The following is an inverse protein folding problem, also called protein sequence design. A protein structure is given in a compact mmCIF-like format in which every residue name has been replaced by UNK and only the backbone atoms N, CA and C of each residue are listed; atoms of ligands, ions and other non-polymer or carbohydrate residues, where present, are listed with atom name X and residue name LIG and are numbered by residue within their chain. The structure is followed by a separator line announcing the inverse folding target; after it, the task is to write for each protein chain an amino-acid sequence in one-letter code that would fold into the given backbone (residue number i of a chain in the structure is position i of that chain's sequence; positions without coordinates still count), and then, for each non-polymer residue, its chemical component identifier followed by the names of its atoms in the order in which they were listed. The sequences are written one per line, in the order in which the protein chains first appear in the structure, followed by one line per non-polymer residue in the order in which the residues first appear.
data_IF_470284058495
#
_entry.id   IF_470284058495
#
_cell.length_a   1.000
_cell.length_b   1.000
_cell.length_c   1.000
_cell.angle_alpha   90.00
_cell.angle_beta   90.00
_cell.angle_gamma   90.00
#
_symmetry.space_group_name_H-M   'P 1'
#
loop_
_entity.id
_entity.type
_entity.pdbx_description
1 polymer ?
#
# COMPACT_ATOMS: atom_id res chain seq x y z
N UNK A 1 -13.97 -9.83 -13.17
CA UNK A 1 -14.05 -8.85 -12.00
C UNK A 1 -12.74 -8.60 -11.25
N UNK A 2 -12.14 -7.79 -12.01
CA UNK A 2 -10.26 -7.86 -11.83
C UNK A 2 -10.50 -7.76 -10.14
N UNK A 3 -9.45 -8.40 -9.47
CA UNK A 3 -9.33 -8.03 -7.99
C UNK A 3 -8.21 -6.59 -8.61
N UNK A 4 -8.45 -5.67 -7.49
CA UNK A 4 -7.21 -4.67 -7.88
C UNK A 4 -5.73 -4.60 -6.95
N UNK A 5 -5.08 -4.52 -7.90
CA UNK A 5 -3.80 -5.13 -7.51
C UNK A 5 -3.28 -3.55 -6.66
N UNK A 6 -2.80 -4.31 -5.52
CA UNK A 6 -2.53 -3.71 -3.90
C UNK A 6 -3.57 -2.71 -3.31
N UNK A 7 -2.75 -1.55 -2.65
CA UNK A 7 -3.49 -0.52 -2.30
C UNK A 7 -4.53 0.54 -2.61
N UNK A 8 -5.66 0.55 -2.32
CA UNK A 8 -6.89 1.42 -2.78
C UNK A 8 -6.78 2.63 -1.97
N UNK A 9 -6.40 3.56 -1.97
CA UNK A 9 -6.82 4.69 -0.62
C UNK A 9 -8.73 4.83 -0.53
N UNK A 10 -9.14 4.96 -1.04
CA UNK A 10 -10.26 5.11 -0.93
C UNK A 10 -11.15 4.10 0.04
N UNK A 11 -10.22 2.66 -0.06
CA UNK A 11 -10.69 1.83 0.75
C UNK A 11 -9.86 1.64 2.45
N UNK A 12 -9.01 2.58 1.94
CA UNK A 12 -8.43 2.71 3.45
C UNK A 12 -9.38 3.77 4.54
N UNK A 13 -9.69 3.11 5.91
CA UNK A 13 -11.04 3.68 6.88
C UNK A 13 -10.15 4.13 7.80
N UNK A 14 -10.51 5.32 8.15
CA UNK A 14 -10.11 5.33 9.94
C UNK A 14 -11.16 5.04 10.79
N UNK A 15 -10.77 4.62 11.52
CA UNK A 15 -11.59 3.68 12.76
C UNK A 15 -11.72 4.38 13.93
N UNK A 16 -13.04 4.85 14.58
CA UNK A 16 -13.54 6.12 15.07
C UNK A 16 -13.92 5.36 16.45
N UNK A 17 -13.75 5.03 17.93
CA UNK A 17 -13.94 4.26 18.44
C UNK A 17 -14.49 5.24 19.66
N UNK A 18 -16.03 5.06 20.12
CA UNK A 18 -16.04 5.80 21.22
C UNK A 18 -16.58 4.78 22.50
N UNK A 19 -15.90 5.52 23.57
CA UNK A 19 -16.11 4.85 25.20
C UNK A 19 -16.65 5.40 25.76
N UNK A 20 -17.58 3.95 26.89
CA UNK A 20 -18.37 4.52 27.88
C UNK A 20 -18.12 5.66 28.79
N UNK A 21 -18.65 6.68 29.80
CA UNK A 21 -18.38 7.23 30.73
C UNK A 21 -16.86 8.51 30.51
N UNK A 22 -17.52 8.23 29.44
CA UNK A 22 -16.28 10.16 28.82
C UNK A 22 -15.14 9.89 28.52
N UNK A 23 -14.65 8.69 28.98
CA UNK A 23 -13.06 8.42 28.22
C UNK A 23 -12.97 8.43 27.27
N UNK A 24 -11.34 8.80 27.30
CA UNK A 24 -11.00 9.31 25.25
C UNK A 24 -11.65 8.48 24.76
N UNK A 25 -11.80 8.96 23.35
CA UNK A 25 -11.45 7.57 21.90
C UNK A 25 -10.76 7.33 22.02
N UNK A 26 -11.00 5.63 20.83
CA UNK A 26 -9.93 5.16 20.64
C UNK A 26 -9.11 5.68 19.18
N UNK A 27 -8.63 5.80 18.28
CA UNK A 27 -8.53 5.95 16.47
C UNK A 27 -7.60 4.58 16.32
N UNK A 28 -7.95 4.19 15.27
CA UNK A 28 -7.34 3.40 14.49
C UNK A 28 -7.20 3.21 12.95
N UNK A 29 -6.52 2.55 12.01
CA UNK A 29 -6.55 2.32 11.00
C UNK A 29 -7.57 0.79 10.25
N UNK A 30 -7.94 0.46 8.92
CA UNK A 30 -8.68 -0.48 8.66
C UNK A 30 -8.85 -0.16 7.38
N UNK A 31 -8.94 -1.24 6.74
CA UNK A 31 -9.22 -1.59 5.17
C UNK A 31 -10.24 -2.19 4.78
N UNK A 32 -11.51 -1.98 3.58
CA UNK A 32 -12.34 -2.51 3.37
C UNK A 32 -11.72 -3.19 2.63
N UNK A 33 -12.17 -4.84 2.75
CA UNK A 33 -11.83 -5.89 2.53
C UNK A 33 -13.34 -6.19 1.24
N UNK A 34 -14.30 -5.72 1.38
CA UNK A 34 -15.38 -6.60 0.62
C UNK A 34 -16.66 -5.25 0.69
N UNK A 35 -17.63 -5.73 -0.18
CA UNK A 35 -18.84 -4.32 -0.07
C UNK A 35 -19.13 -3.82 0.94
N UNK A 36 -19.40 -4.62 2.45
CA UNK A 36 -19.34 -4.11 3.81
C UNK A 36 -18.59 -4.77 4.44
N UNK A 37 -17.31 -5.24 4.21
CA UNK A 37 -16.31 -5.96 5.87
C UNK A 37 -15.29 -4.77 5.27
N UNK A 38 -14.83 -4.49 6.37
CA UNK A 38 -13.49 -3.76 7.01
C UNK A 38 -12.50 -4.79 7.93
N UNK A 39 -11.14 -5.17 7.92
CA UNK A 39 -10.37 -5.59 8.60
C UNK A 39 -9.53 -4.41 9.34
N UNK A 40 -9.44 -4.64 10.46
CA UNK A 40 -8.34 -4.11 11.22
C UNK A 40 -8.09 -4.74 12.12
N UNK A 41 -7.07 -3.88 13.14
CA UNK A 41 -6.79 -4.75 14.48
C UNK A 41 -7.48 -4.91 15.55
N UNK A 42 -7.69 -6.33 16.33
CA UNK A 42 -8.71 -6.37 17.40
C UNK A 42 -8.80 -5.67 18.59
N UNK A 43 -7.70 -5.13 19.24
CA UNK A 43 -7.48 -3.95 20.11
C UNK A 43 -7.79 -2.73 19.71
N UNK A 44 -8.26 -2.90 18.63
CA UNK A 44 -8.29 -0.72 18.62
C UNK A 44 -9.78 -0.77 18.94
N UNK A 45 -10.71 -2.14 18.34
CA UNK A 45 -12.43 -2.00 18.85
C UNK A 45 -12.52 -3.10 19.83
N UNK A 46 -11.81 -3.32 20.73
CA UNK A 46 -11.83 -4.39 22.01
C UNK A 46 -12.46 -3.47 22.90
N UNK A 47 -12.69 -4.12 24.26
CA UNK A 47 -13.19 -3.83 25.16
C UNK A 47 -14.44 -3.04 25.25
N UNK A 48 -15.24 -2.60 26.78
CA UNK A 48 -16.07 -1.63 26.63
C UNK A 48 -16.25 -0.63 24.98
N UNK A 49 -16.92 -0.29 24.42
CA UNK A 49 -17.43 0.59 23.32
C UNK A 49 -18.42 0.87 23.38
N UNK A 50 -18.87 2.19 23.17
CA UNK A 50 -20.35 2.91 22.73
C UNK A 50 -20.88 2.57 21.68
N UNK A 51 -19.88 3.18 20.31
CA UNK A 51 -19.88 3.36 19.19
C UNK A 51 -18.86 3.02 18.48
N UNK A 52 -18.86 2.11 17.43
CA UNK A 52 -17.74 1.85 16.27
C UNK A 52 -17.63 3.14 15.33
N UNK A 53 -17.29 3.89 14.18
CA UNK A 53 -17.47 4.39 12.84
C UNK A 53 -16.17 4.43 12.42
N UNK A 54 -16.70 3.92 10.95
CA UNK A 54 -15.46 3.56 9.67
C UNK A 54 -15.58 5.13 9.43
N UNK A 55 -14.66 5.86 8.57
CA UNK A 55 -14.52 6.95 8.03
C UNK A 55 -13.64 7.13 6.38
N UNK A 56 -13.96 7.30 5.40
CA UNK A 56 -13.46 7.03 3.99
C UNK A 56 -12.78 8.30 3.59
N UNK A 57 -11.92 8.53 2.98
CA UNK A 57 -11.63 9.69 2.37
C UNK A 57 -11.59 11.19 2.87
N UNK A 58 -11.83 11.14 4.43
CA UNK A 58 -11.84 11.81 5.33
C UNK A 58 -11.24 13.47 4.43
N UNK A 59 -12.25 14.53 4.55
CA UNK A 59 -11.98 15.96 4.16
C UNK A 59 -12.05 15.88 2.59
N UNK A 60 -11.67 14.59 1.93
CA UNK A 60 -12.19 14.64 0.70
C UNK A 60 -13.45 14.73 -0.27
N UNK A 61 -13.21 14.96 -1.27
CA UNK A 61 -14.64 14.38 -2.33
C UNK A 61 -15.50 13.15 -2.32
N UNK A 62 -14.64 12.43 -2.04
CA UNK A 62 -15.21 10.83 -1.73
C UNK A 62 -15.59 10.46 -0.20
N UNK A 63 -15.62 11.57 0.76
CA UNK A 63 -16.04 11.36 2.36
C UNK A 63 -17.19 10.73 2.16
N UNK A 64 -17.06 9.76 3.29
CA UNK A 64 -18.61 9.15 3.81
C UNK A 64 -17.99 8.63 4.98
N UNK A 65 -18.66 8.33 5.50
CA UNK A 65 -18.92 7.47 7.41
C UNK A 65 -19.75 6.80 7.65
N UNK A 66 -19.72 5.79 8.19
CA UNK A 66 -20.69 4.62 8.77
C UNK A 66 -20.55 4.23 10.07
N UNK A 67 -21.41 3.24 10.75
CA UNK A 67 -21.34 2.78 11.73
C UNK A 67 -21.11 1.17 11.25
N UNK A 68 -20.48 0.79 12.22
CA UNK A 68 -20.25 -0.58 12.08
C UNK A 68 -20.58 -1.60 12.85
N UNK A 69 -20.65 -2.93 12.93
CA UNK A 69 -20.98 -3.93 14.21
C UNK A 69 -19.64 -4.64 13.91
N UNK A 70 -19.31 -5.37 14.92
CA UNK A 70 -17.62 -6.34 15.09
C UNK A 70 -18.41 -7.62 14.80
N UNK A 71 -18.22 -7.96 13.73
CA UNK A 71 -18.44 -9.49 13.75
C UNK A 71 -17.55 -10.60 13.84
N UNK A 72 -16.05 -10.39 13.92
CA UNK A 72 -15.20 -11.53 14.74
C UNK A 72 -14.56 -10.76 14.93
N UNK A 73 -13.64 -10.89 16.58
CA UNK A 73 -12.91 -10.49 17.43
C UNK A 73 -11.69 -11.22 17.77
N UNK A 74 -11.12 -11.38 17.08
CA UNK A 74 -9.69 -12.48 17.15
C UNK A 74 -8.85 -11.92 18.11
N UNK A 75 -8.54 -11.99 19.42
CA UNK A 75 -7.49 -11.61 19.96
C UNK A 75 -6.28 -12.42 20.11
N UNK A 76 -6.45 -13.45 19.35
CA UNK A 76 -4.90 -14.63 19.64
C UNK A 76 -4.38 -14.04 18.48
N UNK A 77 -5.15 -13.01 17.00
CA UNK A 77 -4.32 -12.46 16.04
C UNK A 77 -4.08 -10.61 16.34
N UNK A 78 -4.46 -10.64 16.95
CA UNK A 78 -5.25 -9.02 17.02
C UNK A 78 -5.49 -8.34 16.03
N UNK A 79 -6.74 -9.22 14.91
CA UNK A 79 -7.63 -9.40 13.98
C UNK A 79 -8.98 -8.79 14.40
N UNK A 80 -9.44 -7.80 13.94
CA UNK A 80 -11.62 -7.65 13.74
C UNK A 80 -11.78 -7.49 12.17
N UNK A 81 -12.53 -8.28 12.33
CA UNK A 81 -13.64 -7.85 11.07
C UNK A 81 -14.74 -6.92 11.47
N UNK A 82 -15.00 -6.04 10.75
CA UNK A 82 -16.03 -4.86 11.11
C UNK A 82 -17.21 -4.98 9.84
N UNK A 83 -18.60 -5.50 9.94
CA UNK A 83 -19.60 -4.88 9.09
C UNK A 83 -20.20 -3.71 9.08
N UNK A 84 -20.14 -2.98 7.82
CA UNK A 84 -20.72 -1.52 7.69
C UNK A 84 -22.03 -1.58 7.76
N UNK A 85 -23.44 -1.26 8.49
CA UNK A 85 -24.14 -1.30 8.18
C UNK A 85 -24.58 -0.25 7.45
N UNK A 86 -24.63 0.45 6.89
CA UNK A 86 -24.95 1.29 5.47
C UNK A 86 -23.70 1.57 4.89
N UNK A 87 -23.71 1.05 3.75
CA UNK A 87 -22.29 1.70 2.58
C UNK A 87 -23.50 3.01 1.14
N UNK A 88 -22.85 3.70 1.22
CA UNK A 88 -23.85 4.52 0.55
C UNK A 88 -24.39 4.67 -0.58
N UNK A 89 -25.04 4.50 -1.27
CA UNK A 89 -25.60 4.13 -3.03
C UNK A 89 -24.73 4.79 -3.99
N UNK A 90 -24.20 4.03 -4.46
CA UNK A 90 -23.60 4.64 -5.71
C UNK A 90 -22.09 4.34 -5.32
N UNK A 91 -21.54 3.83 -4.31
CA UNK A 91 -20.37 3.34 -3.38
C UNK A 91 -19.88 2.17 -4.56
N UNK A 92 -18.83 2.35 -5.08
CA UNK A 92 -17.85 1.08 -6.31
C UNK A 92 -18.08 0.30 -5.29
N UNK A 93 -18.45 -1.05 -6.30
CA UNK A 93 -18.21 -2.67 -6.03
C UNK A 93 -17.12 -2.56 -5.64
N UNK A 94 -16.69 -3.53 -4.32
CA UNK A 94 -15.38 -3.36 -3.44
C UNK A 94 -15.38 -5.14 -4.18
N UNK A 95 -14.18 -5.39 -4.39
CA UNK A 95 -13.36 -7.07 -4.67
C UNK A 95 -12.45 -7.16 -3.52
N UNK A 96 -12.58 -8.26 -3.06
CA UNK A 96 -11.52 -8.83 -2.30
C UNK A 96 -10.18 -8.63 -2.74
N UNK A 97 -9.15 -8.50 -1.44
CA UNK A 97 -7.66 -8.37 -1.68
C UNK A 97 -7.55 -9.76 -1.83
N UNK A 98 -5.86 -9.55 -2.63
CA UNK A 98 -5.32 -10.78 -2.26
C UNK A 98 -4.89 -11.17 -1.25
N UNK A 99 -4.29 -12.29 -0.32
CA UNK A 99 -3.76 -12.69 0.33
C UNK A 99 -2.48 -13.42 0.25
N UNK A 100 -1.32 -12.95 1.13
CA UNK A 100 -0.08 -13.57 0.95
C UNK A 100 0.69 -14.49 2.43
N UNK A 101 1.45 -15.67 2.15
CA UNK A 101 1.96 -15.80 3.06
C UNK A 101 3.29 -15.72 3.10
N UNK A 102 4.33 -15.19 3.50
CA UNK A 102 5.35 -14.89 3.83
C UNK A 102 6.14 -15.94 4.30
N UNK A 103 7.36 -16.19 2.97
CA UNK A 103 7.91 -17.47 3.04
C UNK A 103 8.98 -17.54 4.41
N UNK A 104 9.33 -18.85 4.89
CA UNK A 104 10.34 -19.19 6.06
C UNK A 104 11.61 -19.24 5.30
N UNK A 105 12.25 -18.29 4.94
CA UNK A 105 13.39 -17.93 4.47
C UNK A 105 14.17 -16.54 4.08
N UNK A 106 15.37 -16.52 4.18
CA UNK A 106 16.14 -15.30 4.41
C UNK A 106 15.89 -14.28 3.05
N UNK A 107 14.70 -13.54 2.95
CA UNK A 107 14.60 -12.77 2.43
C UNK A 107 13.95 -11.26 3.03
N UNK A 108 14.14 -10.06 1.94
CA UNK A 108 13.26 -8.91 2.64
C UNK A 108 12.49 -8.88 1.31
N UNK A 109 11.23 -8.57 2.33
CA UNK A 109 10.01 -7.98 1.07
C UNK A 109 9.91 -6.58 0.98
N UNK A 110 9.91 -5.76 -0.04
CA UNK A 110 8.90 -4.43 -0.05
C UNK A 110 7.74 -4.36 0.14
N UNK A 111 7.56 -3.51 1.53
CA UNK A 111 5.86 -3.37 1.73
C UNK A 111 5.60 -1.92 1.71
N UNK A 112 4.40 -1.73 1.61
CA UNK A 112 3.54 -0.55 1.84
C UNK A 112 2.29 -0.81 3.18
N UNK A 113 2.09 0.41 3.23
CA UNK A 113 0.49 0.50 4.21
C UNK A 113 0.19 1.84 4.15
N UNK A 114 -1.02 1.67 4.50
CA UNK A 114 -1.66 3.15 4.85
C UNK A 114 -2.67 3.41 6.09
N UNK A 115 -2.35 4.39 7.02
CA UNK A 115 -3.33 4.41 7.90
C UNK A 115 -2.90 6.02 8.27
N UNK A 116 -3.53 6.38 9.84
CA UNK A 116 -3.65 7.60 9.92
C UNK A 116 -3.27 8.29 11.22
N UNK A 117 -1.74 7.69 11.54
CA UNK A 117 -1.09 7.65 13.00
C UNK A 117 -0.91 9.08 13.19
N UNK A 118 -1.06 9.17 14.64
CA UNK A 118 -0.96 10.59 15.53
C UNK A 118 0.15 11.92 15.04
N UNK A 119 1.29 11.32 14.42
CA UNK A 119 1.77 12.47 14.18
C UNK A 119 1.94 13.09 12.93
N UNK A 120 0.62 12.18 12.18
CA UNK A 120 -0.08 13.53 11.25
C UNK A 120 -1.65 14.19 11.53
N UNK A 121 -1.42 14.03 13.06
CA UNK A 121 -2.16 14.99 13.51
C UNK A 121 -2.06 16.48 13.51
N UNK A 122 -3.12 17.19 12.89
CA UNK A 122 -2.66 18.92 12.56
C UNK A 122 -4.43 19.50 13.37
N UNK A 123 -4.10 21.37 13.52
CA UNK A 123 -5.28 21.97 13.80
C UNK A 123 -5.56 22.21 12.67
N UNK A 124 -7.21 22.37 12.53
CA UNK A 124 -7.60 22.67 11.03
C UNK A 124 -8.29 24.03 12.04
N UNK A 125 -7.66 24.89 11.69
CA UNK A 125 -7.74 26.72 11.74
C UNK A 125 -8.85 26.96 11.02
N UNK A 126 -9.45 26.17 9.84
CA UNK A 126 -10.69 27.17 8.94
C UNK A 126 -11.73 26.53 10.01
N UNK A 127 -11.98 25.40 10.62
CA UNK A 127 -13.09 24.62 11.50
C UNK A 127 -12.79 24.73 12.82
N UNK A 128 -13.82 25.76 13.43
CA UNK A 128 -13.37 25.81 14.63
C UNK A 128 -14.30 25.17 15.53
N UNK A 129 -14.06 24.76 16.69
CA UNK A 129 -15.22 23.85 17.60
C UNK A 129 -16.27 25.05 18.59
N UNK A 130 -17.10 24.66 18.91
CA UNK A 130 -18.26 25.28 19.38
C UNK A 130 -17.54 26.35 20.64
N UNK A 131 -16.19 25.76 21.34
CA UNK A 131 -15.78 26.40 22.24
C UNK A 131 -14.62 27.75 21.68
N UNK A 132 -14.38 27.78 20.00
CA UNK A 132 -14.01 28.54 19.34
C UNK A 132 -12.51 28.15 19.66
N UNK A 133 -11.81 26.91 19.80
CA UNK A 133 -10.74 26.23 19.57
C UNK A 133 -10.72 25.54 18.16
N UNK A 134 -9.63 25.61 17.45
CA UNK A 134 -9.17 25.18 16.19
C UNK A 134 -9.77 23.09 16.12
N UNK A 135 -10.39 22.87 15.56
CA UNK A 135 -10.71 21.65 14.98
C UNK A 135 -9.55 20.61 15.28
N UNK A 136 -9.62 19.74 15.13
CA UNK A 136 -8.12 18.41 14.76
C UNK A 136 -8.58 17.71 13.52
N UNK A 137 -7.62 17.21 12.95
CA UNK A 137 -7.87 16.41 11.81
C UNK A 137 -6.07 15.38 11.57
N UNK A 138 -6.51 14.23 11.49
CA UNK A 138 -5.34 13.26 11.18
C UNK A 138 -5.41 13.45 9.81
N UNK A 139 -4.24 13.49 9.43
CA UNK A 139 -3.94 13.18 7.73
C UNK A 139 -3.41 12.07 7.73
N UNK A 140 -3.88 11.18 6.19
CA UNK A 140 -3.77 10.04 6.09
C UNK A 140 -1.79 9.68 5.91
N UNK A 141 -1.50 8.59 6.03
CA UNK A 141 0.15 8.36 6.04
C UNK A 141 0.41 7.15 5.13
N UNK A 142 0.66 7.24 3.94
CA UNK A 142 1.28 6.14 3.25
C UNK A 142 2.75 5.83 3.49
N UNK A 143 3.17 4.50 3.86
CA UNK A 143 4.40 4.13 4.03
C UNK A 143 4.64 3.13 3.68
N UNK A 144 5.76 3.30 2.95
CA UNK A 144 6.12 2.31 2.24
C UNK A 144 8.18 2.19 3.05
N UNK A 145 8.47 0.64 2.56
CA UNK A 145 9.52 0.48 4.01
C UNK A 145 9.49 -1.42 3.34
N UNK A 146 10.53 -2.21 4.28
CA UNK A 146 10.80 -3.61 4.18
C UNK A 146 10.17 -4.11 5.23
N UNK A 147 10.13 -5.66 5.43
CA UNK A 147 9.82 -6.39 6.54
C UNK A 147 11.08 -7.65 5.80
N UNK A 148 11.86 -8.07 6.92
CA UNK A 148 12.86 -8.58 6.71
C UNK A 148 12.61 -9.84 7.72
N UNK A 149 12.46 -11.03 6.68
CA UNK A 149 11.11 -12.26 6.95
C UNK A 149 11.22 -12.76 8.55
N UNK A 150 12.79 -12.65 8.77
CA UNK A 150 13.44 -13.33 9.81
C UNK A 150 13.50 -13.00 10.79
N UNK A 151 12.73 -11.19 11.15
CA UNK A 151 12.78 -10.92 12.47
C UNK A 151 11.79 -11.19 13.12
N UNK A 152 11.32 -11.13 14.31
CA UNK A 152 10.74 -11.29 15.55
C UNK A 152 9.81 -12.69 15.56
N UNK A 153 10.73 -13.45 15.39
CA UNK A 153 10.17 -15.30 15.12
C UNK A 153 9.50 -15.41 16.31
N UNK A 154 9.89 -15.31 17.29
CA UNK A 154 9.75 -15.63 18.73
C UNK A 154 8.41 -15.15 19.07
N UNK A 155 8.34 -14.11 18.93
CA UNK A 155 6.44 -13.05 18.67
C UNK A 155 5.72 -13.65 17.93
N UNK A 156 6.49 -13.98 17.02
CA UNK A 156 5.70 -14.25 15.48
C UNK A 156 4.74 -13.08 14.58
N UNK A 157 5.62 -11.95 14.56
CA UNK A 157 5.37 -10.72 14.37
C UNK A 157 6.24 -10.56 12.91
N UNK A 158 5.53 -9.40 11.92
CA UNK A 158 6.72 -9.44 10.95
C UNK A 158 6.85 -7.88 11.56
N UNK A 159 8.40 -7.93 11.66
CA UNK A 159 8.80 -6.41 11.78
C UNK A 159 9.16 -5.41 10.25
N UNK A 160 8.23 -4.76 10.43
CA UNK A 160 8.52 -3.24 9.34
C UNK A 160 9.09 -2.79 9.59
N UNK A 161 10.09 -1.83 8.65
CA UNK A 161 10.86 -1.46 8.89
C UNK A 161 11.06 -0.09 8.00
N UNK A 162 10.48 1.19 8.29
CA UNK A 162 9.94 2.47 7.80
C UNK A 162 10.82 3.43 7.99
N UNK A 163 10.66 4.56 6.90
CA UNK A 163 11.26 5.72 7.90
C UNK A 163 10.28 6.54 8.82
N UNK A 164 11.34 6.35 10.13
CA UNK A 164 10.88 7.04 11.90
C UNK A 164 10.62 8.29 11.46
N UNK A 165 9.48 8.95 11.91
CA UNK A 165 8.71 9.98 12.03
C UNK A 165 9.33 10.58 13.31
N UNK A 166 8.80 12.05 13.42
CA UNK A 166 9.80 12.95 14.60
C UNK A 166 9.04 12.22 15.87
N UNK A 167 9.92 12.54 17.36
CA UNK A 167 9.21 11.41 18.27
C UNK A 167 7.64 12.42 18.81
N UNK A 168 6.97 12.28 18.94
CA UNK A 168 5.85 12.58 19.59
C UNK A 168 5.99 13.54 20.65
N UNK A 169 5.76 14.86 20.77
CA UNK A 169 5.60 15.83 21.68
C UNK A 169 5.36 15.43 23.55
N UNK A 170 4.83 14.38 23.57
CA UNK A 170 4.11 13.71 24.78
C UNK A 170 4.73 12.35 24.93
N UNK A 171 5.68 12.55 26.09
CA UNK A 171 6.91 11.47 25.66
C UNK A 171 6.24 9.74 25.81
N UNK A 172 5.07 9.80 26.27
CA UNK A 172 4.33 8.39 26.58
C UNK A 172 3.72 8.17 25.96
N UNK A 173 3.29 8.82 24.70
CA UNK A 173 2.59 8.56 23.31
C UNK A 173 3.45 8.39 22.11
N UNK A 174 3.31 7.13 21.32
CA UNK A 174 3.33 6.71 20.16
C UNK A 174 3.04 7.37 18.90
N UNK A 175 3.93 8.26 18.83
CA UNK A 175 3.75 8.93 17.15
C UNK A 175 3.02 8.47 15.91
N UNK A 176 3.09 6.79 16.15
CA UNK A 176 2.48 5.79 15.26
C UNK A 176 0.69 5.14 16.07
N UNK A 177 0.58 6.41 17.20
CA UNK A 177 -1.10 5.68 17.80
C UNK A 177 -1.78 5.89 16.63
N UNK A 178 -2.89 4.97 16.12
CA UNK A 178 -3.51 4.73 15.07
C UNK A 178 -3.36 4.73 14.14
N UNK A 179 -1.96 3.81 13.09
CA UNK A 179 -1.52 3.07 12.64
C UNK A 179 -2.29 2.03 12.81
N UNK A 180 -2.55 1.46 13.72
CA UNK A 180 -2.94 0.23 14.04
C UNK A 180 -4.01 -0.41 13.46
N UNK A 181 -4.09 -1.43 12.68
CA UNK A 181 -4.89 -2.41 11.92
C UNK A 181 -5.07 -1.67 10.41
N UNK A 182 -3.75 -1.05 10.00
CA UNK A 182 -3.59 -0.85 8.81
C UNK A 182 -3.07 -1.84 7.84
N UNK A 183 -3.36 -2.10 7.00
CA UNK A 183 -3.05 -4.09 6.50
C UNK A 183 -1.89 -3.68 5.58
N UNK A 184 -0.80 -4.46 5.32
CA UNK A 184 0.47 -4.69 4.67
C UNK A 184 0.23 -4.94 3.51
N UNK A 185 0.49 -4.58 2.62
CA UNK A 185 0.53 -5.17 1.12
C UNK A 185 2.15 -5.40 0.88
N UNK A 186 2.42 -6.81 -0.01
CA UNK A 186 3.31 -6.84 -0.50
C UNK A 186 3.11 -7.75 -1.71
N UNK A 187 4.27 -7.13 -3.27
CA UNK A 187 3.28 -7.57 -4.16
C UNK A 187 1.65 -8.03 -4.89
N UNK A 188 1.06 -6.86 -4.29
CA UNK A 188 -0.35 -6.58 -4.50
C UNK A 188 -1.16 -7.91 -3.78
N UNK A 189 -0.52 -8.28 -2.73
CA UNK A 189 -1.20 -8.68 -1.63
C UNK A 189 -1.01 -8.58 -0.13
N UNK A 190 -2.53 -9.15 0.53
CA UNK A 190 -2.45 -8.80 1.96
C UNK A 190 -1.23 -9.63 2.76
N UNK A 191 -0.25 -9.26 3.56
CA UNK A 191 0.73 -10.08 4.26
C UNK A 191 0.35 -10.35 5.35
N UNK A 192 -0.46 -9.01 6.22
CA UNK A 192 -0.61 -8.97 7.24
C UNK A 192 -1.25 -7.51 7.49
N UNK A 193 -1.44 -7.33 9.25
CA UNK A 193 -2.43 -6.14 9.89
C UNK A 193 -1.34 -5.03 10.95
N UNK A 194 -0.99 -4.49 10.94
CA UNK A 194 -0.25 -3.72 11.55
C UNK A 194 -0.78 -3.38 12.79
N UNK A 195 0.05 -3.54 13.94
CA UNK A 195 -0.68 -4.47 15.35
C UNK A 195 -0.31 -2.93 16.75
N UNK A 196 1.31 -3.46 16.87
CA UNK A 196 1.90 -2.69 17.65
C UNK A 196 2.74 -1.93 16.84
N UNK A 197 3.82 -0.91 17.84
CA UNK A 197 4.92 -0.08 17.95
C UNK A 197 5.39 -0.43 19.11
N UNK A 198 6.22 -1.31 19.22
CA UNK A 198 7.30 -1.49 20.19
C UNK A 198 8.29 -0.14 20.58
N UNK A 199 8.02 1.13 21.30
CA UNK A 199 9.49 1.78 21.29
C UNK A 199 10.39 1.92 21.55
N UNK A 200 10.84 0.71 22.17
CA UNK A 200 12.37 0.01 22.25
C UNK A 200 12.91 0.01 21.02
N UNK A 201 11.99 -0.86 20.08
CA UNK A 201 12.85 -1.26 18.65
C UNK A 201 12.91 -0.18 17.64
N UNK A 202 12.46 1.01 18.14
CA UNK A 202 12.44 2.04 17.57
C UNK A 202 11.59 2.91 16.39
N UNK A 203 11.25 4.21 16.66
CA UNK A 203 10.32 5.09 16.00
C UNK A 203 9.97 4.34 14.66
N UNK A 204 11.43 3.75 14.12
CA UNK A 204 11.28 3.18 12.15
C UNK A 204 10.90 1.41 12.11
N UNK A 205 9.90 1.07 13.41
CA UNK A 205 10.00 -0.10 13.54
C UNK A 205 8.41 -0.39 13.55
N UNK A 206 7.77 -0.90 13.16
CA UNK A 206 6.38 -1.19 13.46
C UNK A 206 5.73 -3.48 13.84
N UNK A 207 5.68 -3.60 14.63
CA UNK A 207 4.93 -4.63 14.44
C UNK A 207 3.56 -5.21 13.49
N UNK A 208 3.73 -6.19 12.93
CA UNK A 208 2.43 -6.06 12.60
C UNK A 208 1.97 -8.25 12.23
N UNK A 209 0.44 -8.65 12.69
CA UNK A 209 0.31 -9.68 12.69
C UNK A 209 0.34 -10.40 11.11
N UNK A 210 0.62 -12.07 11.06
CA UNK A 210 1.09 -12.58 9.79
C UNK A 210 -0.75 -13.37 9.36
N UNK A 211 -0.63 -13.18 8.04
CA UNK A 211 -1.62 -13.61 7.71
C UNK A 211 -2.04 -14.86 8.27
N UNK A 212 -0.87 -15.87 7.54
CA UNK A 212 -0.61 -17.40 8.08
C UNK A 212 -1.36 -17.73 9.61
N UNK A 213 -0.77 -17.01 10.54
CA UNK A 213 -1.26 -17.17 11.64
C UNK A 213 -2.87 -17.63 12.26
N UNK A 214 -3.13 -16.63 11.66
CA UNK A 214 -4.99 -16.70 11.28
C UNK A 214 -5.61 -18.28 10.88
N UNK A 215 -4.74 -18.69 10.26
CA UNK A 215 -5.71 -20.26 9.66
C UNK A 215 -4.78 -21.54 11.29
N UNK A 216 -3.80 -21.09 12.22
CA UNK A 216 -3.52 -21.57 13.32
C UNK A 216 -4.26 -21.43 14.57
N UNK A 217 -5.00 -20.11 15.02
CA UNK A 217 -5.24 -19.29 15.98
C UNK A 217 -6.95 -19.42 16.10
N UNK A 218 -7.54 -19.46 14.65
CA UNK A 218 -8.78 -19.30 14.21
C UNK A 218 -9.38 -20.50 14.72
N UNK A 219 -11.04 -20.91 14.65
CA UNK A 219 -12.04 -21.73 14.69
C UNK A 219 -12.34 -22.00 13.48
N UNK A 220 -13.20 -22.90 12.81
CA UNK A 220 -13.25 -23.11 10.98
C UNK A 220 -14.57 -22.67 10.95
N UNK A 221 -15.14 -21.90 11.69
CA UNK A 221 -16.30 -21.22 11.64
C UNK A 221 -16.22 -19.64 11.66
N UNK A 222 -14.73 -19.41 12.37
CA UNK A 222 -14.19 -17.58 12.15
C UNK A 222 -13.53 -18.14 10.45
N UNK A 223 -12.72 -18.34 10.05
CA UNK A 223 -12.18 -18.86 9.18
C UNK A 223 -13.30 -18.87 7.62
N UNK A 224 -14.25 -19.67 7.83
CA UNK A 224 -15.56 -19.17 7.11
C UNK A 224 -16.24 -18.13 6.92
N UNK A 225 -15.91 -17.46 7.81
CA UNK A 225 -16.59 -15.80 7.71
C UNK A 225 -15.34 -14.66 6.93
N UNK A 226 -13.94 -15.29 7.26
CA UNK A 226 -13.29 -14.49 6.94
C UNK A 226 -13.11 -14.81 4.95
N UNK A 227 -13.64 -16.03 5.05
CA UNK A 227 -13.36 -16.55 3.49
C UNK A 227 -14.55 -15.69 2.72
N UNK A 228 -16.01 -15.97 3.31
CA UNK A 228 -17.25 -15.14 2.18
C UNK A 228 -16.94 -13.65 2.84
N UNK A 229 -16.21 -13.19 3.96
CA UNK A 229 -16.60 -11.21 3.88
C UNK A 229 -15.77 -10.78 3.73
N UNK A 230 -14.09 -11.32 3.53
CA UNK A 230 -13.41 -10.97 3.24
C UNK A 230 -11.74 -11.22 1.94
N UNK A 231 -12.45 -13.00 1.64
CA UNK A 231 -11.92 -13.21 0.48
C UNK A 231 -10.46 -13.85 0.76
N UNK A 232 -10.94 -14.15 2.33
CA UNK A 232 -9.39 -15.02 2.76
C UNK A 232 -9.39 -16.54 1.68
N UNK A 233 -8.28 -17.13 1.36
CA UNK A 233 -7.99 -18.44 0.32
C UNK A 233 -8.35 -19.63 1.76
N UNK A 234 -9.11 -20.52 1.12
CA UNK A 234 -9.36 -21.92 2.02
C UNK A 234 -7.61 -21.94 2.69
N UNK A 235 -7.50 -22.88 3.48
CA UNK A 235 -6.46 -23.40 4.32
C UNK A 235 -5.65 -24.11 2.66
N UNK A 236 -4.33 -23.68 2.93
CA UNK A 236 -3.38 -24.14 1.67
C UNK A 236 -3.72 -23.66 0.40
N UNK A 237 -4.79 -22.32 0.44
CA UNK A 237 -4.39 -21.66 -0.60
C UNK A 237 -3.84 -20.12 -0.82
N UNK A 238 -2.82 -20.12 0.35
CA UNK A 238 -2.17 -18.89 0.06
C UNK A 238 -0.88 -19.19 -0.77
N UNK A 239 -0.47 -18.13 -1.06
CA UNK A 239 0.65 -18.92 -1.95
C UNK A 239 2.05 -17.75 -0.94
N UNK A 240 3.15 -17.60 -2.03
CA UNK A 240 4.24 -17.05 -1.14
C UNK A 240 4.24 -15.54 -1.46
N UNK A 241 4.02 -13.94 -0.79
CA UNK A 241 4.64 -13.14 -0.88
C UNK A 241 5.99 -12.96 -1.58
N UNK A 242 6.60 -13.71 -1.85
CA UNK A 242 7.96 -14.14 -2.63
C UNK A 242 7.62 -14.63 -3.83
N UNK A 243 6.84 -15.06 -4.31
CA UNK A 243 7.06 -15.95 -5.50
C UNK A 243 7.31 -14.56 -6.69
N UNK A 244 7.73 -14.89 -7.78
CA UNK A 244 7.98 -14.17 -9.13
C UNK A 244 6.62 -13.40 -9.66
N UNK A 245 5.62 -15.02 -9.73
CA UNK A 245 4.43 -14.81 -10.11
C UNK A 245 3.47 -13.54 -9.01
N UNK A 246 3.95 -13.13 -8.05
CA UNK A 246 3.37 -12.25 -7.48
C UNK A 246 4.16 -10.70 -7.17
N UNK A 247 5.14 -10.48 -7.65
CA UNK A 247 5.68 -9.49 -7.85
C UNK A 247 4.73 -8.97 -9.20
N UNK A 248 3.53 -8.14 -8.99
CA UNK A 248 2.62 -7.52 -10.12
C UNK A 248 3.45 -7.45 -11.35
N UNK A 249 2.98 -8.58 -12.15
CA UNK A 249 4.26 -8.28 -13.29
C UNK A 249 3.96 -6.74 -14.06
N UNK A 250 5.02 -6.33 -14.17
CA UNK A 250 5.44 -4.68 -14.58
C UNK A 250 3.77 -4.66 -15.49
N UNK A 251 3.32 -3.94 -15.76
CA UNK A 251 2.14 -3.17 -16.41
C UNK A 251 2.80 -3.57 -17.34
N UNK A 252 2.20 -4.14 -18.39
CA UNK A 252 2.96 -3.88 -20.14
C UNK A 252 2.29 -2.72 -20.80
N UNK A 253 3.18 -1.77 -21.17
CA UNK A 253 3.08 -0.76 -22.29
C UNK A 253 2.74 -0.83 -22.97
N UNK A 254 2.76 -2.63 -23.88
CA UNK A 254 3.17 -3.11 -25.50
C UNK A 254 1.66 -2.05 -25.99
N UNK A 255 0.26 -2.30 -25.52
CA UNK A 255 -1.00 -1.62 -26.15
C UNK A 255 -1.14 -0.19 -26.08
N UNK A 256 0.20 0.92 -25.59
CA UNK A 256 -0.04 1.88 -25.58
C UNK A 256 -0.27 2.39 -27.05
N UNK A 257 -0.96 3.92 -27.20
CA UNK A 257 -1.07 4.32 -28.72
C UNK A 257 0.66 5.05 -29.10
N UNK A 258 1.20 4.96 -30.06
CA UNK A 258 2.50 5.20 -30.67
C UNK A 258 2.56 6.95 -30.96
N UNK A 259 1.09 7.53 -30.73
CA UNK A 259 1.29 9.36 -31.06
C UNK A 259 0.71 9.79 -29.81
N UNK A 260 0.77 9.24 -27.89
CA UNK A 260 0.97 9.67 -27.23
C UNK A 260 1.18 11.04 -27.34
N UNK A 261 0.84 11.97 -26.70
CA UNK A 261 1.16 13.31 -26.49
C UNK A 261 2.41 13.38 -25.20
N UNK A 262 3.21 14.22 -25.40
CA UNK A 262 4.37 14.46 -24.42
C UNK A 262 3.90 14.57 -23.30
N UNK A 263 2.80 15.38 -22.77
CA UNK A 263 2.59 15.82 -21.64
C UNK A 263 2.39 14.14 -20.95
N UNK A 264 1.60 13.28 -21.63
CA UNK A 264 1.37 12.24 -20.99
C UNK A 264 2.49 10.85 -20.65
N UNK A 265 3.61 11.14 -21.41
CA UNK A 265 4.72 10.85 -21.17
C UNK A 265 5.79 11.28 -20.22
N UNK A 266 5.41 12.76 -19.57
CA UNK A 266 6.39 13.40 -18.89
C UNK A 266 6.65 12.68 -17.36
N UNK A 267 5.84 12.18 -16.69
CA UNK A 267 6.32 11.22 -15.49
C UNK A 267 7.27 10.20 -15.51
N UNK A 268 6.78 9.24 -16.67
CA UNK A 268 7.91 8.35 -17.00
C UNK A 268 9.47 8.50 -17.08
N UNK A 269 9.43 9.28 -18.62
CA UNK A 269 10.57 10.31 -19.18
C UNK A 269 11.66 10.78 -17.82
N UNK A 270 10.88 11.32 -16.86
CA UNK A 270 11.11 12.24 -15.34
C UNK A 270 12.26 10.56 -14.67
N UNK A 271 11.36 9.79 -14.43
CA UNK A 271 11.69 8.66 -13.73
C UNK A 271 12.61 7.82 -14.56
N UNK A 272 12.74 7.88 -15.76
CA UNK A 272 14.15 7.20 -16.34
C UNK A 272 15.25 7.99 -16.51
N UNK A 273 14.56 9.71 -16.33
CA UNK A 273 16.63 10.33 -16.35
C UNK A 273 17.18 10.63 -14.99
N UNK A 274 16.37 10.07 -14.08
CA UNK A 274 16.62 9.94 -12.05
C UNK A 274 17.81 8.69 -12.03
N UNK A 275 17.12 7.44 -12.96
CA UNK A 275 18.07 6.37 -13.55
C UNK A 275 19.55 5.96 -13.22
N UNK A 276 20.40 6.06 -12.19
CA UNK A 276 21.67 6.13 -12.23
C UNK A 276 22.32 5.41 -13.71
N UNK A 277 21.82 4.21 -14.32
CA UNK A 277 22.69 3.81 -15.51
C UNK A 277 22.01 4.43 -16.73
N UNK A 278 20.83 5.55 -16.93
CA UNK A 278 20.48 6.26 -17.90
C UNK A 278 21.17 7.34 -17.95
N UNK A 279 22.18 7.83 -17.08
CA UNK A 279 22.62 9.42 -16.99
C UNK A 279 24.00 9.47 -17.46
N UNK A 280 24.37 9.08 -17.78
CA UNK A 280 25.61 8.61 -18.55
C UNK A 280 25.28 8.15 -20.23
N UNK A 281 26.40 8.06 -21.15
CA UNK A 281 26.05 7.77 -22.50
C UNK A 281 26.56 6.42 -22.41
N UNK A 282 27.54 5.59 -22.02
CA UNK A 282 27.77 4.61 -21.83
C UNK A 282 26.50 3.43 -21.01
N UNK A 283 26.09 3.79 -20.00
CA UNK A 283 24.82 3.22 -19.62
C UNK A 283 23.66 3.27 -20.36
N UNK A 284 23.64 3.98 -20.97
CA UNK A 284 22.47 4.43 -21.86
C UNK A 284 22.41 3.85 -23.27
N UNK A 285 23.75 3.47 -23.94
CA UNK A 285 24.32 2.90 -24.71
C UNK A 285 24.00 1.14 -24.38
N UNK A 286 24.23 0.84 -23.19
CA UNK A 286 24.35 -0.82 -22.85
C UNK A 286 22.60 -1.13 -22.60
N UNK A 287 22.46 -0.53 -22.03
CA UNK A 287 20.52 -0.70 -21.87
C UNK A 287 19.94 -0.39 -23.33
N UNK A 288 20.70 -0.08 -24.34
CA UNK A 288 19.65 0.41 -25.90
C UNK A 288 20.24 -0.86 -26.55
N UNK A 289 21.39 -1.35 -26.09
CA UNK A 289 21.96 -2.37 -27.17
C UNK A 289 21.55 -3.65 -26.90
N UNK A 290 20.78 -3.58 -25.56
CA UNK A 290 19.93 -4.93 -24.71
C UNK A 290 18.63 -4.85 -25.14
N UNK A 291 17.99 -4.20 -25.40
CA UNK A 291 16.79 -3.88 -25.95
C UNK A 291 16.28 -4.45 -27.48
N UNK A 292 16.69 -3.77 -28.85
CA UNK A 292 16.35 -3.78 -29.88
C UNK A 292 17.49 -2.70 -30.55
N UNK A 293 17.57 -3.62 -31.30
CA UNK A 293 18.79 -2.49 -32.75
C UNK A 293 18.39 -1.54 -33.20
N UNK A 294 16.56 -1.96 -34.25
CA UNK A 294 16.12 -0.60 -34.45
C UNK A 294 15.81 0.50 -33.60
N UNK A 295 15.71 0.27 -32.27
CA UNK A 295 15.86 1.29 -31.47
C UNK A 295 17.06 2.26 -31.21
N UNK A 296 18.00 1.91 -31.15
CA UNK A 296 19.20 2.63 -31.03
C UNK A 296 19.42 2.87 -32.65
N UNK A 297 19.20 2.58 -34.18
CA UNK A 297 19.14 2.90 -34.60
C UNK A 297 18.38 4.34 -35.42
N UNK A 298 17.29 4.21 -34.66
CA UNK A 298 15.98 4.86 -35.01
C UNK A 298 16.07 6.37 -34.02
N UNK A 299 16.57 6.19 -32.87
CA UNK A 299 16.31 7.39 -31.89
C UNK A 299 16.73 8.52 -32.37
N UNK A 300 16.31 9.88 -32.11
CA UNK A 300 16.76 11.20 -32.58
C UNK A 300 17.80 11.16 -31.08
N UNK A 301 19.07 11.53 -31.55
CA UNK A 301 19.62 12.03 -30.59
C UNK A 301 20.10 13.69 -30.22
N UNK A 302 20.15 13.67 -29.02
CA UNK A 302 19.97 15.06 -28.19
C UNK A 302 20.93 14.79 -27.38
N UNK A 303 21.53 16.01 -27.41
CA UNK A 303 22.54 16.01 -26.29
C UNK A 303 22.24 16.46 -24.46
N UNK A 304 21.03 16.91 -24.65
CA UNK A 304 19.80 17.22 -23.14
C UNK A 304 19.44 16.04 -23.21
N UNK A 305 19.91 15.22 -21.85
CA UNK A 305 19.44 13.90 -21.49
C UNK A 305 18.55 13.20 -21.52
N UNK A 306 17.45 14.30 -21.03
CA UNK A 306 15.91 14.39 -20.76
C UNK A 306 15.01 14.21 -22.16
N UNK A 307 16.17 15.39 -23.40
CA UNK A 307 15.46 15.14 -24.17
C UNK A 307 15.45 13.97 -25.52
N UNK A 308 16.78 13.58 -24.92
CA UNK A 308 17.33 12.16 -25.71
C UNK A 308 16.59 10.34 -25.06
N UNK A 309 16.02 10.78 -23.80
CA UNK A 309 15.41 9.77 -23.16
C UNK A 309 13.68 10.07 -23.83
N UNK A 310 13.41 11.05 -24.05
CA UNK A 310 12.11 11.55 -24.31
C UNK A 310 12.02 11.03 -26.15
N UNK A 311 13.02 10.83 -26.83
CA UNK A 311 13.33 10.18 -28.06
C UNK A 311 13.77 8.99 -28.23
N UNK A 312 14.21 8.41 -27.04
CA UNK A 312 13.80 6.91 -26.41
C UNK A 312 12.73 6.39 -26.85
N UNK A 313 11.78 6.83 -25.47
CA UNK A 313 10.09 6.52 -25.15
C UNK A 313 9.61 6.63 -26.10
N UNK A 314 9.67 7.71 -27.48
CA UNK A 314 9.25 8.15 -28.48
C UNK A 314 9.10 6.66 -29.53
N UNK A 315 10.30 6.03 -29.62
CA UNK A 315 10.75 5.46 -30.56
C UNK A 315 9.98 4.40 -30.35
N UNK A 316 10.26 3.84 -28.88
CA UNK A 316 10.14 2.66 -28.03
C UNK A 316 8.50 2.46 -28.70
N UNK A 317 7.89 3.39 -28.31
CA UNK A 317 6.39 3.85 -28.61
C UNK A 317 5.29 3.44 -30.13
N UNK A 318 6.61 3.06 -30.91
CA UNK A 318 6.51 2.64 -32.29
C UNK A 318 6.86 1.55 -32.65
N UNK A 319 7.52 0.74 -31.68
CA UNK A 319 7.31 -0.58 -32.06
C UNK A 319 6.98 -1.25 -31.01
N UNK A 320 6.02 -1.85 -30.89
CA UNK A 320 5.18 -2.94 -30.06
C UNK A 320 5.74 -3.51 -29.22
N UNK A 321 5.89 -3.49 -27.72
CA UNK A 321 6.74 -4.42 -26.33
C UNK A 321 7.80 -3.47 -26.29
N UNK A 322 9.04 -3.28 -27.02
CA UNK A 322 10.25 -2.30 -26.72
C UNK A 322 10.41 -1.51 -25.34
N UNK A 323 9.66 -1.00 -25.56
CA UNK A 323 9.31 -0.01 -23.76
C UNK A 323 8.84 -0.64 -22.83
N UNK A 324 8.45 -2.19 -22.81
CA UNK A 324 8.23 -3.39 -21.81
C UNK A 324 9.83 -3.74 -21.87
N UNK A 325 10.48 -4.07 -22.67
CA UNK A 325 11.95 -4.03 -22.83
C UNK A 325 13.16 -3.66 -22.19
N UNK A 326 12.49 -2.61 -22.32
CA UNK A 326 13.49 -1.33 -21.91
C UNK A 326 13.10 -1.11 -20.11
N UNK A 327 12.31 -1.08 -19.86
CA UNK A 327 12.15 -1.24 -18.42
C UNK A 327 12.58 -2.51 -17.54
N UNK A 328 12.23 -3.57 -18.32
CA UNK A 328 13.12 -4.62 -17.86
C UNK A 328 14.73 -4.49 -18.12
N UNK A 329 15.01 -4.23 -18.96
CA UNK A 329 16.70 -3.90 -18.69
C UNK A 329 17.24 -3.28 -17.50
N UNK A 330 16.51 -2.24 -17.26
CA UNK A 330 16.70 -1.42 -16.32
C UNK A 330 16.62 -1.43 -15.28
N UNK A 331 15.23 -2.67 -14.89
CA UNK A 331 15.29 -3.46 -13.65
C UNK A 331 16.57 -4.31 -13.21
N UNK A 332 17.10 -4.91 -14.52
CA UNK A 332 18.22 -5.75 -14.37
C UNK A 332 19.18 -5.06 -13.74
N UNK A 333 19.20 -3.95 -14.48
CA UNK A 333 20.60 -3.66 -13.89
C UNK A 333 20.72 -2.64 -12.90
N UNK A 334 19.70 -2.20 -12.23
CA UNK A 334 19.34 -1.34 -10.87
C UNK A 334 18.96 -2.02 -9.86
N UNK A 335 18.62 -3.28 -9.89
CA UNK A 335 17.68 -3.95 -8.73
C UNK A 335 16.72 -3.15 -8.23
N UNK A 336 16.64 -3.32 -7.14
CA UNK A 336 15.31 -2.86 -6.23
C UNK A 336 15.89 -1.46 -5.22
N UNK A 337 15.91 -0.59 -6.40
CA UNK A 337 16.21 0.60 -6.40
C UNK A 337 15.37 1.86 -5.96
N UNK A 338 15.42 2.74 -5.40
CA UNK A 338 14.04 3.74 -5.41
C UNK A 338 13.64 4.36 -6.90
N UNK A 339 14.45 4.67 -7.90
CA UNK A 339 14.63 5.10 -8.72
C UNK A 339 13.52 3.98 -10.06
N UNK A 340 13.87 2.89 -9.43
CA UNK A 340 13.28 1.97 -9.95
C UNK A 340 11.73 1.81 -9.42
N UNK A 341 11.86 2.18 -8.36
CA UNK A 341 10.09 1.25 -7.91
C UNK A 341 9.73 2.72 -8.17
N UNK A 342 9.84 4.32 -8.85
CA UNK A 342 9.10 5.23 -8.81
C UNK A 342 8.77 5.02 -10.50
N UNK A 343 10.13 4.71 -11.35
CA UNK A 343 9.93 4.30 -12.52
C UNK A 343 8.61 3.17 -12.86
N UNK A 344 8.30 2.12 -12.07
CA UNK A 344 7.53 0.94 -11.81
C UNK A 344 6.15 1.85 -11.74
N UNK A 345 5.96 2.43 -10.85
CA UNK A 345 4.65 3.82 -10.48
C UNK A 345 4.24 4.42 -11.83
N UNK A 346 5.18 4.95 -12.15
CA UNK A 346 4.94 5.71 -13.58
C UNK A 346 4.19 4.83 -14.94
N UNK A 347 4.95 4.19 -14.73
CA UNK A 347 4.21 2.92 -15.72
C UNK A 347 3.30 2.47 -15.80
N UNK A 348 2.88 2.22 -14.15
CA UNK A 348 1.74 1.36 -14.22
C UNK A 348 0.78 2.71 -14.20
N UNK A 349 0.58 3.76 -13.43
CA UNK A 349 -0.13 5.11 -13.93
C UNK A 349 -0.74 4.99 -15.44
N UNK A 350 0.57 5.05 -16.25
CA UNK A 350 0.17 4.98 -17.52
C UNK A 350 -0.51 4.52 -18.49
N UNK A 351 0.01 2.92 -17.51
CA UNK A 351 -1.10 1.87 -18.55
C UNK A 351 -2.14 1.95 -17.72
N UNK A 352 -2.91 2.04 -16.89
CA UNK A 352 -4.35 1.98 -16.14
C UNK A 352 -5.02 3.30 -16.96
N UNK A 353 -4.44 4.28 -17.63
CA UNK A 353 -4.64 5.23 -18.28
C UNK A 353 -5.49 4.39 -19.67
N UNK A 354 -3.96 3.72 -20.35
CA UNK A 354 -4.99 3.37 -21.76
C UNK A 354 -4.42 2.20 -22.26
N UNK A 355 -4.45 1.19 -21.17
CA UNK A 355 -4.46 -0.46 -21.33
C UNK A 355 -5.82 -1.05 -20.33
#
# INVERSE_FOLDING_TARGET
MSASEGLEAARVAEILVERPGGEPGRRGSGYRVGERSVLTAAHVVAGPVTSVRVRFDADLPGEWSADVRVVLLAEAVDMALLEITNVPHGSAAVGSPRYGAVPESDVVLPVSAMGFPRFKLRDDRMRLLDDGLPSQFRDSCHVSGTVSVLSNRREGTLELAVLAPRADPEPERSPWEGMSGAVVWSGGAVIGVISAHHRSDGLGRLAAGRVEQWYGALSSAELEHLHKEAGLPMPGGLRSAADPEWVAAPASLAELPSDLPLRELMGLVDALVDVPALKDASGLGLVLSSIDAEIAANRPRDSRLRMDIYGVVRTCLRYRGTLDQLLETVRLLEGQSMEVARLDREAAQLAKRYC
#
